data_IF_081922033790
#
_entry.id   IF_081922033790
#
_cell.length_a   1.000
_cell.length_b   1.000
_cell.length_c   1.000
_cell.angle_alpha   90.00
_cell.angle_beta   90.00
_cell.angle_gamma   90.00
#
_symmetry.space_group_name_H-M   'P 1'
#
loop_
_entity.id
_entity.type
_entity.pdbx_description
1 polymer ?
#
# COMPACT_ATOMS: atom_id res chain seq x y z
N UNK A 1 12.68 9.22 23.28
CA UNK A 1 12.81 11.12 22.99
C UNK A 1 11.51 11.12 21.97
N UNK A 2 10.56 11.75 21.73
CA UNK A 2 9.65 11.94 20.74
C UNK A 2 10.38 11.47 19.34
N UNK A 3 11.20 12.06 19.03
CA UNK A 3 11.27 12.33 17.50
C UNK A 3 11.76 11.03 17.11
N UNK A 4 13.00 10.17 17.63
CA UNK A 4 13.34 8.78 17.82
C UNK A 4 12.08 7.75 17.50
N UNK A 5 10.68 8.07 17.74
CA UNK A 5 9.56 7.21 17.82
C UNK A 5 8.94 7.32 16.18
N UNK A 6 8.89 9.00 16.10
CA UNK A 6 8.28 9.11 14.80
C UNK A 6 9.03 8.73 14.05
N UNK A 7 10.81 8.93 13.85
CA UNK A 7 11.73 8.39 12.43
C UNK A 7 11.88 6.65 12.45
N UNK A 8 11.24 6.21 13.42
CA UNK A 8 11.17 4.98 13.41
C UNK A 8 10.05 4.11 12.62
N UNK A 9 8.75 5.08 13.11
CA UNK A 9 7.68 4.94 12.38
C UNK A 9 7.78 5.30 10.68
N UNK A 10 8.85 6.59 10.17
CA UNK A 10 8.82 6.81 8.98
C UNK A 10 9.78 5.62 8.00
N UNK A 11 10.32 5.00 8.74
CA UNK A 11 11.44 4.08 8.32
C UNK A 11 10.70 2.62 8.63
N UNK A 12 10.09 2.07 9.22
CA UNK A 12 8.89 1.03 8.96
C UNK A 12 7.84 1.52 7.76
N UNK A 13 7.21 2.37 7.57
CA UNK A 13 6.94 2.66 6.08
C UNK A 13 7.72 3.48 5.04
N UNK A 14 8.99 3.35 4.97
CA UNK A 14 9.30 2.91 3.68
C UNK A 14 10.19 1.48 3.17
N UNK A 15 10.84 0.83 4.48
CA UNK A 15 10.69 -0.63 4.51
C UNK A 15 9.38 -1.35 4.46
N UNK A 16 8.21 -0.74 4.10
CA UNK A 16 6.77 -1.16 4.19
C UNK A 16 6.92 -2.67 5.24
N UNK A 17 7.11 -2.09 6.35
CA UNK A 17 7.04 -3.05 7.68
C UNK A 17 5.98 -2.77 8.01
N UNK A 18 4.65 -2.94 7.88
CA UNK A 18 3.06 -2.68 8.15
C UNK A 18 3.30 -3.10 9.75
N UNK A 19 3.48 -4.39 10.25
CA UNK A 19 3.46 -4.99 11.30
C UNK A 19 4.42 -4.26 12.41
N UNK A 20 5.81 -3.96 11.87
CA UNK A 20 6.28 -2.82 13.02
C UNK A 20 6.01 -1.27 13.08
N UNK A 21 5.15 -0.96 12.01
CA UNK A 21 4.34 0.26 11.93
C UNK A 21 3.35 0.28 12.85
N UNK A 22 2.69 -1.04 13.03
CA UNK A 22 1.62 -1.14 13.62
C UNK A 22 1.65 -1.64 15.22
N UNK A 23 3.07 -1.66 15.59
CA UNK A 23 3.18 -1.99 17.19
C UNK A 23 3.69 -0.16 17.71
N UNK A 24 4.07 0.42 16.87
CA UNK A 24 4.54 2.06 16.89
C UNK A 24 3.08 2.67 17.47
N UNK A 25 2.36 2.48 17.02
CA UNK A 25 0.84 2.92 17.19
C UNK A 25 0.63 3.79 18.68
N UNK A 26 0.71 2.04 19.87
CA UNK A 26 0.81 3.12 21.25
C UNK A 26 2.16 3.56 21.66
N UNK A 27 3.22 3.43 21.40
CA UNK A 27 4.67 4.90 21.71
C UNK A 27 4.19 6.54 20.85
N UNK A 28 3.60 5.63 19.73
CA UNK A 28 3.42 7.17 19.25
C UNK A 28 2.38 8.11 19.59
N UNK A 29 1.44 7.69 20.10
CA UNK A 29 0.56 8.42 20.63
C UNK A 29 0.71 8.57 22.63
N UNK A 30 1.14 8.42 23.28
CA UNK A 30 2.35 8.50 24.56
C UNK A 30 3.60 9.01 24.39
N UNK A 31 3.93 9.00 22.95
CA UNK A 31 5.19 10.53 22.59
C UNK A 31 4.47 12.12 22.39
N UNK A 32 3.42 11.69 21.76
CA UNK A 32 2.25 13.04 21.62
C UNK A 32 1.66 13.66 22.95
N UNK A 33 1.50 12.84 23.81
CA UNK A 33 0.90 13.02 25.24
C UNK A 33 1.98 14.30 26.05
N UNK A 34 3.44 12.86 26.14
CA UNK A 34 4.43 13.62 26.78
C UNK A 34 5.07 14.81 25.71
N UNK A 35 4.22 15.24 25.11
CA UNK A 35 5.37 15.97 24.09
C UNK A 35 4.93 17.73 24.52
N UNK A 36 5.81 18.51 25.15
CA UNK A 36 5.84 19.52 25.58
C UNK A 36 5.32 21.03 24.56
N UNK A 37 4.66 22.01 25.60
CA UNK A 37 4.05 22.85 24.35
C UNK A 37 4.67 24.35 24.06
N UNK A 38 6.10 23.86 23.69
CA UNK A 38 7.15 24.61 22.85
C UNK A 38 6.36 24.58 21.27
N UNK A 39 5.61 26.04 21.15
CA UNK A 39 5.12 26.01 19.41
C UNK A 39 6.20 25.76 18.25
N UNK A 40 7.39 25.94 18.21
CA UNK A 40 8.31 25.60 17.28
C UNK A 40 8.71 23.92 17.24
N UNK A 41 8.64 23.11 18.28
CA UNK A 41 8.59 21.51 18.11
C UNK A 41 7.25 20.94 17.95
N UNK A 42 5.75 21.74 18.40
CA UNK A 42 4.51 21.34 17.85
C UNK A 42 4.13 21.75 16.52
N UNK A 43 4.94 22.91 15.85
CA UNK A 43 4.69 23.41 14.75
C UNK A 43 5.45 21.72 13.32
N UNK A 44 7.19 21.72 14.20
CA UNK A 44 7.50 20.95 13.74
C UNK A 44 6.95 19.24 13.34
N UNK A 45 6.24 19.37 14.66
CA UNK A 45 5.62 17.75 14.61
C UNK A 45 4.39 17.30 14.15
N UNK A 46 3.65 18.53 13.91
CA UNK A 46 2.22 18.64 13.15
C UNK A 46 2.83 18.77 11.20
N UNK A 47 4.12 19.25 11.28
CA UNK A 47 4.55 19.12 9.83
C UNK A 47 4.99 17.54 9.22
N UNK A 48 5.51 17.26 10.15
CA UNK A 48 5.96 15.89 10.23
C UNK A 48 4.36 14.62 10.17
N UNK A 49 3.89 14.83 10.82
CA UNK A 49 2.83 13.90 11.22
C UNK A 49 1.50 14.10 9.68
N UNK A 50 1.97 15.14 9.15
CA UNK A 50 1.05 15.62 8.04
C UNK A 50 2.02 14.64 6.84
N UNK A 51 3.12 14.71 6.98
CA UNK A 51 3.66 14.03 5.97
C UNK A 51 3.85 12.76 5.83
N UNK A 52 3.89 11.89 6.65
CA UNK A 52 3.43 10.31 7.55
C UNK A 52 1.96 10.20 6.49
N UNK A 53 0.74 10.83 7.28
CA UNK A 53 -0.13 10.06 7.27
C UNK A 53 -0.69 10.45 4.90
N UNK A 54 0.17 11.46 4.53
CA UNK A 54 -0.29 11.40 3.46
C UNK A 54 1.00 9.94 2.59
N UNK A 55 1.26 9.48 3.42
CA UNK A 55 2.49 8.02 3.04
C UNK A 55 1.41 7.05 3.30
N UNK A 56 1.02 7.54 4.49
CA UNK A 56 -0.06 6.20 4.68
C UNK A 56 -1.34 6.00 3.92
N UNK A 57 -1.66 7.03 3.59
CA UNK A 57 -2.79 6.99 2.64
C UNK A 57 -2.23 6.83 1.16
N UNK A 58 -1.17 6.61 0.46
CA UNK A 58 -1.15 6.27 -0.63
C UNK A 58 -0.75 4.75 -0.45
N UNK A 59 0.00 4.11 0.91
CA UNK A 59 0.01 2.36 1.11
C UNK A 59 -0.95 2.35 1.18
N UNK A 60 -2.07 2.51 1.58
CA UNK A 60 -3.61 2.30 1.57
C UNK A 60 -4.10 2.02 0.37
N UNK A 61 -4.08 2.52 -0.41
CA UNK A 61 -4.87 2.58 -1.77
C UNK A 61 -3.83 1.72 -2.76
N UNK A 62 -2.26 1.48 -2.13
CA UNK A 62 -1.69 0.05 -3.17
C UNK A 62 -1.70 -1.22 -2.89
N UNK A 63 -2.02 -1.00 -0.82
CA UNK A 63 -3.13 -2.32 -0.77
C UNK A 63 -4.13 -2.65 -1.26
N UNK A 64 -5.06 -1.70 -1.61
CA UNK A 64 -6.30 -2.00 -1.95
C UNK A 64 -6.67 -2.18 -3.47
N UNK A 65 -5.66 -1.83 -4.21
CA UNK A 65 -5.30 -1.85 -5.57
C UNK A 65 -4.72 -3.57 -5.75
N UNK A 66 -3.84 -3.81 -4.61
CA UNK A 66 -3.31 -5.32 -4.70
C UNK A 66 -4.18 -6.27 -4.19
N UNK A 67 -4.87 -6.09 -3.67
CA UNK A 67 -5.94 -7.19 -3.09
C UNK A 67 -6.96 -7.30 -3.73
N UNK A 68 -7.56 -5.98 -4.54
CA UNK A 68 -8.33 -6.34 -5.94
C UNK A 68 -7.79 -7.20 -7.15
N UNK A 69 -6.29 -7.39 -7.33
CA UNK A 69 -5.39 -7.37 -8.29
C UNK A 69 -5.90 -8.65 -7.89
N UNK A 70 -5.70 -9.35 -6.51
CA UNK A 70 -5.56 -10.67 -6.32
C UNK A 70 -6.86 -11.26 -6.51
N UNK A 71 -7.64 -10.94 -6.33
CA UNK A 71 -9.20 -11.16 -5.90
C UNK A 71 -9.68 -11.68 -7.47
N UNK A 72 -9.29 -10.41 -8.70
CA UNK A 72 -9.18 -10.86 -9.88
C UNK A 72 -8.95 -12.31 -10.22
N UNK A 73 -6.82 -12.33 -10.39
CA UNK A 73 -6.65 -13.62 -10.51
C UNK A 73 -7.02 -14.76 -10.00
N UNK A 74 -7.52 -14.56 -8.94
CA UNK A 74 -8.53 -16.01 -7.86
C UNK A 74 -9.63 -16.85 -8.98
N UNK A 75 -10.79 -15.22 -8.91
CA UNK A 75 -11.63 -15.70 -10.15
C UNK A 75 -11.19 -16.06 -11.38
N UNK A 76 -10.26 -15.46 -11.96
CA UNK A 76 -9.76 -16.22 -13.07
C UNK A 76 -9.37 -17.74 -13.37
N UNK A 77 -8.93 -17.98 -12.00
CA UNK A 77 -8.17 -19.71 -11.62
C UNK A 77 -9.80 -20.33 -10.98
N UNK A 78 -10.62 -19.84 -10.69
CA UNK A 78 -11.97 -20.42 -10.13
C UNK A 78 -13.11 -20.82 -11.45
N UNK A 79 -13.27 -19.71 -12.12
CA UNK A 79 -14.12 -20.08 -13.58
C UNK A 79 -13.75 -20.22 -14.40
N UNK A 80 -12.28 -21.34 -14.38
CA UNK A 80 -11.76 -21.94 -15.87
C UNK A 80 -11.53 -21.22 -16.69
N UNK A 81 -10.32 -20.84 -17.42
CA UNK A 81 -9.88 -20.45 -18.31
C UNK A 81 -10.48 -19.02 -19.12
N UNK A 82 -9.97 -17.96 -18.59
CA UNK A 82 -9.90 -16.73 -19.13
C UNK A 82 -8.26 -16.20 -19.09
N UNK A 83 -7.39 -16.45 -20.01
CA UNK A 83 -6.01 -16.12 -20.14
C UNK A 83 -6.30 -14.89 -20.78
N UNK A 84 -5.85 -13.49 -19.50
CA UNK A 84 -5.74 -12.25 -19.48
C UNK A 84 -4.52 -12.17 -20.36
N UNK A 85 -4.17 -12.13 -21.45
CA UNK A 85 -3.24 -11.66 -21.82
C UNK A 85 -2.75 -9.98 -22.04
N UNK A 86 -2.20 -9.06 -21.35
CA UNK A 86 -1.98 -7.83 -21.21
C UNK A 86 -1.14 -7.39 -22.36
N UNK A 87 -1.36 -6.42 -23.40
CA UNK A 87 -0.39 -5.64 -24.46
C UNK A 87 0.95 -5.28 -23.53
N UNK A 88 1.49 -4.72 -24.14
CA UNK A 88 3.39 -4.16 -23.64
C UNK A 88 2.51 -2.90 -22.94
N UNK A 89 1.58 -2.09 -22.97
CA UNK A 89 1.40 -1.05 -22.65
C UNK A 89 0.50 -1.21 -21.17
N UNK A 90 0.13 -2.11 -20.72
CA UNK A 90 -0.75 -2.77 -19.83
C UNK A 90 -2.19 -2.43 -19.61
N UNK A 91 -2.69 -2.72 -20.35
CA UNK A 91 -4.43 -2.52 -21.15
C UNK A 91 -4.62 -4.34 -21.38
N UNK A 92 -5.65 -4.39 -20.86
CA UNK A 92 -6.48 -5.41 -20.94
C UNK A 92 -6.99 -5.93 -21.92
N UNK A 93 -6.63 -6.77 -23.20
CA UNK A 93 -7.13 -7.19 -23.97
C UNK A 93 -7.87 -8.86 -23.33
N UNK A 94 -9.29 -8.67 -23.67
CA UNK A 94 -10.29 -9.97 -23.36
C UNK A 94 -9.93 -10.76 -24.85
N UNK A 95 -9.08 -11.60 -24.99
CA UNK A 95 -9.67 -12.87 -25.88
C UNK A 95 -10.47 -13.42 -25.36
N UNK A 96 -11.72 -13.30 -25.94
CA UNK A 96 -13.03 -14.40 -25.76
C UNK A 96 -12.57 -15.49 -26.24
N UNK A 97 -12.93 -16.38 -26.08
CA UNK A 97 -12.30 -18.03 -26.51
C UNK A 97 -13.28 -18.07 -27.69
N UNK A 98 -12.47 -17.60 -28.72
CA UNK A 98 -12.67 -18.23 -30.25
C UNK A 98 -11.92 -18.30 -31.00
N UNK A 99 -10.46 -18.39 -30.46
CA UNK A 99 -9.18 -18.89 -31.14
C UNK A 99 -9.50 -20.14 -31.69
N UNK A 100 -10.19 -20.18 -32.81
CA UNK A 100 -10.46 -21.87 -33.88
C UNK A 100 -9.12 -22.11 -33.89
N UNK A 101 -8.59 -23.14 -33.42
CA UNK A 101 -7.23 -23.86 -33.76
C UNK A 101 -7.18 -24.41 -35.34
N UNK A 102 -7.17 -23.24 -36.59
CA UNK A 102 -6.74 -24.13 -37.38
C UNK A 102 -5.05 -24.92 -37.37
N UNK A 103 -5.37 -26.10 -37.25
CA UNK A 103 -4.32 -26.97 -37.36
C UNK A 103 -4.74 -27.50 -39.06
N UNK A 104 -3.08 -27.10 -39.62
CA UNK A 104 -3.35 -27.33 -41.19
C UNK A 104 -2.79 -29.09 -41.14
N UNK A 105 -2.98 -29.66 -41.96
CA UNK A 105 -2.78 -31.29 -42.30
C UNK A 105 -1.02 -30.60 -43.05
#
# INVERSE_FOLDING_TARGET
MPDEIFDAAERALKDGDLSALAALAGPLEAATRGCGTDPATLRRLRARSARLSRRLEAVMEGLQAARWRLQDIRAMGEGGRQLVTYDGAGRRTEQDGSARLTRRF
#
